data_IF_210710637309
#
_entry.id   IF_210710637309
#
_cell.length_a   1.000
_cell.length_b   1.000
_cell.length_c   1.000
_cell.angle_alpha   90.00
_cell.angle_beta   90.00
_cell.angle_gamma   90.00
#
_symmetry.space_group_name_H-M   'P 1'
#
loop_
_entity.id
_entity.type
_entity.pdbx_description
1 polymer ?
#
# COMPACT_ATOMS: atom_id res chain seq x y z
N UNK A 1 -11.06 12.43 -2.54
CA UNK A 1 -10.19 13.65 -2.64
C UNK A 1 -8.99 13.49 -1.68
N UNK A 2 -7.86 13.29 -2.44
CA UNK A 2 -6.30 13.43 -1.41
C UNK A 2 -6.14 14.99 -1.32
N UNK A 3 -5.60 15.61 -0.31
CA UNK A 3 -5.67 17.10 0.37
C UNK A 3 -4.44 17.64 -0.46
N UNK A 4 -4.90 18.78 -1.47
CA UNK A 4 -4.19 19.42 -2.19
C UNK A 4 -3.85 20.84 -1.52
N UNK A 5 -2.58 21.44 -1.42
CA UNK A 5 -2.24 23.12 -0.78
C UNK A 5 -1.63 23.34 -1.89
N UNK A 6 -2.32 24.63 -2.14
CA UNK A 6 -1.76 25.47 -3.06
C UNK A 6 -0.57 26.30 -2.52
N UNK A 7 0.52 26.66 -3.39
CA UNK A 7 1.88 27.41 -2.82
C UNK A 7 2.23 28.34 -3.89
N UNK A 8 2.21 29.56 -3.52
CA UNK A 8 2.27 30.71 -4.61
C UNK A 8 3.85 30.76 -4.50
N UNK A 9 4.53 30.70 -5.33
CA UNK A 9 5.82 31.36 -5.90
C UNK A 9 5.91 32.19 -6.60
N UNK A 10 6.72 33.29 -6.79
CA UNK A 10 7.25 34.42 -7.54
C UNK A 10 6.81 34.34 -8.76
N UNK A 11 6.64 32.82 -9.39
CA UNK A 11 6.41 32.84 -10.81
C UNK A 11 4.67 32.34 -11.13
N UNK A 12 4.09 31.86 -10.64
CA UNK A 12 2.95 30.47 -10.29
C UNK A 12 2.63 30.19 -9.29
N UNK A 13 0.77 29.71 -9.58
CA UNK A 13 0.36 28.96 -8.16
C UNK A 13 0.63 27.46 -8.22
N UNK A 14 2.09 26.52 -7.85
CA UNK A 14 1.98 25.36 -7.28
C UNK A 14 1.12 24.52 -6.71
N UNK A 15 0.19 23.10 -7.38
CA UNK A 15 -0.62 22.95 -6.14
C UNK A 15 0.68 21.07 -6.29
N UNK A 16 0.56 21.25 -4.40
CA UNK A 16 1.52 19.94 -4.13
C UNK A 16 0.37 19.03 -3.13
N UNK A 17 0.11 17.59 -3.62
CA UNK A 17 -0.33 16.66 -2.16
C UNK A 17 0.24 16.57 -1.39
N UNK A 18 -0.70 16.95 -0.58
CA UNK A 18 -0.47 15.98 1.27
C UNK A 18 -0.44 14.90 1.43
N UNK A 19 0.28 14.67 2.23
CA UNK A 19 0.44 13.34 2.66
C UNK A 19 0.09 13.48 4.04
N UNK A 20 -0.99 12.31 4.88
CA UNK A 20 -1.14 11.84 5.97
C UNK A 20 0.34 11.51 6.31
N UNK A 21 0.60 11.15 7.88
CA UNK A 21 1.45 10.38 8.51
C UNK A 21 1.79 9.31 8.36
N UNK A 22 0.85 8.71 8.07
CA UNK A 22 0.35 7.28 7.59
C UNK A 22 1.03 6.71 6.23
N UNK A 23 0.61 7.76 5.13
CA UNK A 23 0.99 8.00 3.47
C UNK A 23 2.26 8.07 3.89
N UNK A 24 3.21 9.05 4.73
CA UNK A 24 4.43 9.18 4.44
C UNK A 24 5.58 8.13 4.75
N UNK A 25 4.92 7.47 5.69
CA UNK A 25 5.81 6.22 6.25
C UNK A 25 5.36 5.40 5.25
N UNK A 26 4.15 5.12 4.78
CA UNK A 26 3.70 4.05 4.30
C UNK A 26 4.61 3.97 2.54
N UNK A 27 4.75 5.44 2.02
CA UNK A 27 5.61 5.48 0.67
C UNK A 27 7.04 5.67 1.20
N UNK A 28 7.34 6.03 1.73
CA UNK A 28 9.10 5.83 2.29
C UNK A 28 9.65 4.38 2.67
N UNK A 29 8.81 3.55 3.30
CA UNK A 29 9.25 2.31 2.88
C UNK A 29 8.86 1.18 1.87
N UNK A 30 8.04 1.94 0.92
CA UNK A 30 8.12 1.35 -0.33
C UNK A 30 8.89 1.83 -1.29
N UNK A 31 9.10 3.29 -1.35
CA UNK A 31 10.65 3.42 -1.79
C UNK A 31 11.71 2.55 -1.87
N UNK A 32 12.17 2.19 -0.34
CA UNK A 32 13.58 1.55 -0.55
C UNK A 32 13.12 0.20 -0.42
N UNK A 33 12.19 -0.52 -0.32
CA UNK A 33 11.96 -1.91 -0.66
C UNK A 33 11.64 -1.82 -2.64
N UNK A 34 10.87 -0.92 -2.98
CA UNK A 34 11.10 -0.64 -4.91
C UNK A 34 12.28 -0.84 -5.06
N UNK A 35 13.83 0.03 -4.47
CA UNK A 35 14.83 0.04 -4.69
C UNK A 35 15.83 -1.31 -4.58
N UNK A 36 15.57 -1.97 -3.84
CA UNK A 36 15.58 -3.38 -3.41
C UNK A 36 15.57 -4.62 -4.60
N UNK A 37 13.89 -4.15 -4.89
CA UNK A 37 13.28 -5.42 -5.53
C UNK A 37 13.83 -4.71 -7.26
N UNK A 38 13.84 -4.16 -7.78
CA UNK A 38 14.59 -3.66 -8.83
C UNK A 38 15.84 -4.26 -9.33
N UNK A 39 16.30 -3.98 -8.18
CA UNK A 39 18.17 -4.56 -7.98
C UNK A 39 18.10 -5.95 -8.00
N UNK A 40 17.06 -6.80 -7.43
CA UNK A 40 16.88 -8.34 -7.34
C UNK A 40 16.21 -8.61 -8.78
N UNK A 41 15.13 -8.11 -9.21
CA UNK A 41 14.14 -8.76 -9.65
C UNK A 41 13.70 -8.29 -11.35
N UNK A 42 14.85 -6.71 -11.70
CA UNK A 42 15.29 -6.34 -12.70
C UNK A 42 13.55 -5.76 -13.06
N UNK A 43 13.62 -5.85 -14.42
CA UNK A 43 12.12 -5.32 -15.30
C UNK A 43 11.02 -5.46 -14.71
N UNK A 44 11.22 -7.00 -13.85
CA UNK A 44 9.39 -7.37 -12.97
C UNK A 44 9.14 -6.92 -12.38
N UNK A 45 10.29 -6.04 -11.32
CA UNK A 45 9.64 -4.80 -10.43
C UNK A 45 9.65 -3.03 -11.15
N UNK A 46 10.00 -2.75 -12.23
CA UNK A 46 9.70 -1.64 -12.85
C UNK A 46 8.42 -1.10 -12.99
N UNK A 47 7.22 -1.60 -12.75
CA UNK A 47 5.82 -1.42 -12.54
C UNK A 47 5.16 -2.71 -11.08
N UNK A 48 5.09 -2.04 -10.24
CA UNK A 48 4.36 -2.49 -9.37
C UNK A 48 3.01 -2.38 -8.26
N UNK A 49 1.80 -2.29 -8.31
CA UNK A 49 0.68 -2.26 -7.51
C UNK A 49 0.27 -3.07 -6.54
N UNK A 50 0.02 -2.67 -5.39
CA UNK A 50 -0.94 -3.05 -4.60
C UNK A 50 -2.30 -2.74 -4.00
N UNK A 51 -2.66 -3.31 -4.08
CA UNK A 51 -4.17 -2.72 -3.27
C UNK A 51 -4.95 -3.59 -2.44
N UNK A 52 -5.32 -3.39 -1.38
CA UNK A 52 -5.37 -3.55 0.00
C UNK A 52 -7.28 -4.15 -0.01
N UNK A 53 -7.87 -5.42 -0.08
CA UNK A 53 -8.89 -5.09 0.37
C UNK A 53 -9.65 -5.18 1.86
N UNK A 54 -10.41 -4.70 2.43
CA UNK A 54 -10.09 -4.81 3.77
C UNK A 54 -11.29 -5.54 4.13
N UNK A 55 -12.26 -5.74 3.22
CA UNK A 55 -13.50 -6.81 3.18
C UNK A 55 -13.30 -7.95 3.75
N UNK A 56 -11.96 -8.93 2.85
CA UNK A 56 -11.50 -9.93 2.71
C UNK A 56 -9.91 -10.53 3.29
N UNK A 57 -9.71 -9.33 3.57
CA UNK A 57 -8.02 -9.35 3.99
C UNK A 57 -7.56 -9.68 3.07
N UNK A 58 -7.66 -9.00 1.72
CA UNK A 58 -7.04 -9.40 0.53
C UNK A 58 -5.88 -8.31 0.08
N UNK A 59 -5.69 -8.66 -1.17
CA UNK A 59 -4.29 -8.28 -2.09
C UNK A 59 -4.74 -8.30 -3.30
N UNK A 60 -5.05 -7.29 -4.14
CA UNK A 60 -4.83 -7.32 -5.77
C UNK A 60 -3.59 -7.13 -5.87
N UNK A 61 -2.02 -7.31 -6.73
CA UNK A 61 -1.27 -7.43 -6.74
C UNK A 61 -1.07 -6.75 -8.32
N UNK A 62 -0.11 -6.28 -8.95
CA UNK A 62 0.45 -6.11 -10.63
C UNK A 62 1.84 -6.01 -10.43
N UNK A 63 2.18 -6.79 -11.42
CA UNK A 63 3.25 -6.54 -11.85
C UNK A 63 4.10 -7.06 -13.47
N UNK A 64 5.05 -6.41 -13.69
CA UNK A 64 6.01 -6.72 -14.90
C UNK A 64 6.11 -8.49 -14.83
N UNK A 65 5.67 -9.45 -14.57
CA UNK A 65 6.14 -10.37 -14.43
C UNK A 65 4.56 -11.38 -15.57
N UNK A 66 5.19 -12.30 -16.12
CA UNK A 66 4.20 -12.94 -17.07
C UNK A 66 2.58 -13.35 -16.05
N UNK A 67 1.59 -13.12 -16.14
CA UNK A 67 0.32 -13.26 -15.73
C UNK A 67 0.66 -12.49 -14.06
N UNK A 68 1.31 -11.50 -13.85
CA UNK A 68 1.68 -10.94 -12.75
C UNK A 68 1.89 -11.71 -11.20
N UNK A 69 3.11 -12.67 -12.16
CA UNK A 69 3.49 -13.73 -11.18
C UNK A 69 2.55 -14.95 -10.87
N UNK A 70 1.49 -15.08 -11.11
CA UNK A 70 0.65 -15.95 -10.77
C UNK A 70 1.23 -16.93 -12.07
N UNK A 71 0.76 -18.50 -11.05
CA UNK A 71 1.99 -19.68 -11.54
C UNK A 71 0.80 -20.59 -12.13
N UNK A 72 0.60 -21.44 -12.84
CA UNK A 72 -0.56 -23.00 -12.55
C UNK A 72 -0.17 -23.23 -12.01
N UNK A 73 -1.79 -23.69 -11.16
CA UNK A 73 -2.29 -25.00 -10.64
C UNK A 73 -1.85 -23.70 -9.03
N UNK A 74 -2.42 -22.39 -8.98
CA UNK A 74 -2.51 -21.44 -7.90
C UNK A 74 -1.39 -21.20 -7.34
N UNK A 75 -0.21 -21.74 -7.73
CA UNK A 75 1.19 -21.19 -7.42
C UNK A 75 1.52 -19.22 -7.70
N UNK A 76 2.43 -19.32 -6.60
CA UNK A 76 2.76 -17.54 -6.80
C UNK A 76 4.37 -17.64 -7.13
N UNK A 77 4.65 -16.93 -7.85
CA UNK A 77 6.22 -16.56 -7.96
C UNK A 77 7.06 -16.02 -6.71
N UNK A 78 8.21 -16.23 -6.81
CA UNK A 78 8.57 -15.62 -5.57
C UNK A 78 8.53 -14.02 -5.25
N UNK A 79 8.98 -13.17 -6.35
CA UNK A 79 8.53 -11.81 -6.17
C UNK A 79 7.09 -11.67 -5.77
N UNK A 80 6.26 -12.33 -6.64
CA UNK A 80 4.90 -12.07 -6.41
C UNK A 80 4.69 -12.20 -4.48
N UNK A 81 5.51 -12.92 -4.15
CA UNK A 81 5.20 -13.84 -2.91
C UNK A 81 5.51 -13.11 -2.02
N UNK A 82 6.80 -11.89 -2.38
CA UNK A 82 7.50 -10.52 -1.82
C UNK A 82 6.74 -10.14 -1.34
N UNK A 83 6.14 -9.54 -2.75
CA UNK A 83 5.05 -8.03 -2.48
C UNK A 83 3.99 -8.49 -1.58
N UNK A 84 3.63 -9.96 -1.75
CA UNK A 84 2.54 -10.12 -0.55
C UNK A 84 2.65 -10.04 0.80
N UNK A 85 4.11 -10.53 0.62
CA UNK A 85 4.50 -10.68 2.23
C UNK A 85 5.05 -9.45 2.78
N UNK A 86 5.60 -8.57 1.73
CA UNK A 86 5.46 -6.80 2.30
C UNK A 86 4.27 -6.52 2.61
N UNK A 87 3.51 -6.31 1.59
CA UNK A 87 2.08 -5.66 2.05
C UNK A 87 1.58 -5.89 3.64
N UNK A 88 1.42 -7.69 3.64
CA UNK A 88 1.19 -8.42 5.10
C UNK A 88 1.33 -7.21 6.09
N UNK A 89 3.00 -7.20 6.23
CA UNK A 89 4.19 -6.07 6.97
C UNK A 89 3.45 -5.11 7.44
N UNK A 90 3.18 -4.41 6.21
CA UNK A 90 2.76 -2.60 6.49
C UNK A 90 1.33 -2.96 6.71
N UNK A 91 0.19 -3.44 6.24
CA UNK A 91 -1.02 -3.57 7.02
C UNK A 91 -0.87 -4.08 8.63
N UNK A 92 -0.18 -4.84 9.31
CA UNK A 92 -0.54 -4.94 10.10
C UNK A 92 0.59 -3.99 11.26
N UNK A 93 0.96 -3.14 10.36
CA UNK A 93 1.83 -2.21 11.39
C UNK A 93 0.77 -1.29 11.25
N UNK A 94 0.18 -0.81 10.20
CA UNK A 94 -1.18 0.59 10.26
C UNK A 94 -2.54 -0.10 10.82
N UNK A 95 -2.52 -1.40 11.22
CA UNK A 95 -3.61 -2.04 12.18
C UNK A 95 -3.21 -1.86 13.83
N UNK A 96 -1.76 -2.08 14.16
CA UNK A 96 -1.19 -1.65 15.43
C UNK A 96 -1.44 -3.40 15.60
N UNK A 97 -0.17 -3.52 16.82
CA UNK A 97 -0.62 -5.18 17.23
C UNK A 97 -1.41 -5.20 17.94
N UNK A 98 -2.64 -4.81 18.37
CA UNK A 98 -3.70 -5.58 19.00
C UNK A 98 -4.59 -5.20 17.93
N UNK A 99 -4.54 -4.49 16.96
CA UNK A 99 -5.87 -4.34 15.53
C UNK A 99 -6.56 -2.77 16.09
N UNK A 100 -6.02 -1.97 16.90
CA UNK A 100 -6.58 -0.65 17.52
C UNK A 100 -7.11 0.33 16.20
N UNK A 101 -6.58 -0.22 15.17
CA UNK A 101 -7.09 0.56 13.58
C UNK A 101 -7.70 -0.13 12.68
N UNK A 102 -8.51 0.23 11.97
CA UNK A 102 -9.23 -0.46 10.45
C UNK A 102 -8.49 -0.09 9.38
N UNK A 103 -7.89 -0.01 8.63
CA UNK A 103 -7.27 0.01 6.67
C UNK A 103 -9.01 0.29 6.57
N UNK A 104 -9.11 1.65 5.56
CA UNK A 104 -10.24 1.80 5.17
C UNK A 104 -9.90 2.43 3.59
N UNK A 105 -8.44 2.33 3.03
CA UNK A 105 -8.07 2.20 1.90
C UNK A 105 -6.15 2.25 2.64
N UNK A 106 -5.88 1.11 1.50
CA UNK A 106 -4.53 1.26 1.18
C UNK A 106 -4.56 0.97 -0.18
N UNK A 107 -3.28 1.54 -0.90
CA UNK A 107 -2.78 1.59 -2.43
C UNK A 107 -1.23 1.72 -2.17
N UNK A 108 -0.79 1.51 -3.08
CA UNK A 108 0.68 1.75 -3.50
C UNK A 108 1.30 1.49 -5.19
N UNK A 109 2.16 2.16 -5.76
CA UNK A 109 2.42 2.38 -6.66
C UNK A 109 3.52 2.86 -6.92
N UNK A 110 4.57 1.94 -8.05
CA UNK A 110 5.88 2.54 -8.69
C UNK A 110 5.76 2.05 -10.23
N UNK A 111 6.09 3.04 -10.87
CA UNK A 111 5.39 2.97 -12.37
C UNK A 111 6.33 3.89 -12.97
N UNK A 112 6.97 3.73 -14.16
CA UNK A 112 7.87 4.46 -14.61
C UNK A 112 8.72 6.11 -14.01
N UNK A 113 9.08 5.05 -12.62
CA UNK A 113 10.10 5.94 -11.97
C UNK A 113 9.54 6.68 -10.72
N UNK A 114 7.62 6.79 -11.01
CA UNK A 114 6.86 7.77 -9.96
C UNK A 114 6.61 6.48 -8.81
N UNK A 115 5.99 7.23 -7.37
CA UNK A 115 5.62 6.63 -6.72
C UNK A 115 4.23 7.17 -6.61
N UNK A 116 3.09 6.30 -6.25
CA UNK A 116 1.96 6.70 -5.14
C UNK A 116 1.79 6.05 -4.15
N UNK A 117 0.82 6.52 -3.55
CA UNK A 117 0.31 6.15 -2.29
C UNK A 117 -1.23 6.81 -1.92
N UNK A 118 -1.95 5.73 -1.24
CA UNK A 118 -2.78 6.32 -0.47
C UNK A 118 -3.27 5.11 0.69
N UNK A 119 -3.15 5.66 1.79
CA UNK A 119 -3.35 5.42 2.72
C UNK A 119 -4.59 5.69 4.00
N UNK A 120 -5.25 5.09 3.86
CA UNK A 120 -6.45 5.78 5.41
C UNK A 120 -6.77 4.81 6.33
N UNK A 121 -6.44 4.82 7.99
CA UNK A 121 -6.76 3.79 8.56
C UNK A 121 -8.28 4.76 9.35
N UNK A 122 -9.40 4.43 10.49
CA UNK A 122 -9.84 4.66 11.04
C UNK A 122 -9.97 4.21 12.27
N UNK A 123 -9.88 4.53 13.71
CA UNK A 123 -9.98 3.95 15.44
C UNK A 123 -11.15 2.79 14.88
N UNK A 124 -10.53 1.32 15.06
CA UNK A 124 -11.32 0.52 15.45
C UNK A 124 -11.93 0.75 16.80
N UNK A 125 -13.71 1.26 16.35
CA UNK A 125 -14.32 1.97 17.63
C UNK A 125 -14.61 0.67 18.09
N UNK A 126 -13.98 0.16 19.45
CA UNK A 126 -14.24 -1.17 20.21
C UNK A 126 -15.88 -1.71 19.76
N UNK A 127 -15.50 -2.87 18.76
CA UNK A 127 -16.84 -3.80 18.65
C UNK A 127 -16.97 -4.35 20.09
N UNK A 128 -17.88 -4.01 20.64
CA UNK A 128 -18.69 -3.62 21.32
C UNK A 128 -19.19 -5.53 22.53
N UNK A 129 -19.06 -5.15 23.65
CA UNK A 129 -19.12 -5.40 24.60
C UNK A 129 -20.84 -5.56 24.78
N UNK A 130 -21.65 -5.54 23.52
CA UNK A 130 -22.88 -5.93 23.74
C UNK A 130 -23.43 -7.38 22.87
N UNK A 131 -22.50 -7.73 22.45
CA UNK A 131 -22.90 -9.44 22.28
C UNK A 131 -23.09 -10.59 22.97
N UNK A 132 -22.71 -10.48 24.41
CA UNK A 132 -22.73 -11.15 25.80
C UNK A 132 -24.06 -10.39 26.66
N UNK A 133 -24.95 -9.99 26.16
CA UNK A 133 -26.63 -9.57 26.97
C UNK A 133 -27.22 -10.15 26.00
N UNK A 134 -27.61 -11.22 25.39
CA UNK A 134 -28.66 -11.94 24.98
C UNK A 134 -29.32 -13.35 25.13
#
# INVERSE_FOLDING_TARGET
MNDVATIETESESVQVQLLSRDEANLITNFINKVGEWVGVYGEKASHIEIVYYPEDDGFEITNNEENNGLLRRNRVSVFRSELIGWANQQTQQLKGWDNARTITAFAVVYRDGEYGVLCKTADATLKTQAEESV
#
